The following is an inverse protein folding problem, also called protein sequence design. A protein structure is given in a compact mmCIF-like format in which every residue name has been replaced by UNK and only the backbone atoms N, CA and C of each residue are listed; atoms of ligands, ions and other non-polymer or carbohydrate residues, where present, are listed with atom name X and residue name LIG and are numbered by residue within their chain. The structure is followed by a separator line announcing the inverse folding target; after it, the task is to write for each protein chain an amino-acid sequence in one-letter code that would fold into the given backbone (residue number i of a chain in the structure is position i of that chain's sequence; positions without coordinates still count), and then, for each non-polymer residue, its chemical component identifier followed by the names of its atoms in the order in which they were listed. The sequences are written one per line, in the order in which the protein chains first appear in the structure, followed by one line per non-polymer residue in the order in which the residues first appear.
data_IF_466564207660
#
_entry.id   IF_466564207660
#
_cell.length_a   1.000
_cell.length_b   1.000
_cell.length_c   1.000
_cell.angle_alpha   90.00
_cell.angle_beta   90.00
_cell.angle_gamma   90.00
#
_symmetry.space_group_name_H-M   'P 1'
#
loop_
_entity.id
_entity.type
_entity.pdbx_description
1 polymer ?
#
# COMPACT_ATOMS: atom_id res chain seq x y z
N UNK A 1 5.43 10.52 0.32
CA UNK A 1 5.34 10.80 -1.29
C UNK A 1 3.62 9.84 -1.16
N UNK A 2 2.94 10.99 -1.66
CA UNK A 2 1.33 10.63 -2.55
C UNK A 2 1.04 9.78 -3.05
N UNK A 3 0.50 8.62 -2.54
CA UNK A 3 0.55 7.32 -3.44
C UNK A 3 -1.14 7.19 -3.50
N UNK A 4 -1.72 7.03 -4.88
CA UNK A 4 -2.96 7.23 -4.72
C UNK A 4 -2.97 5.48 -5.45
N UNK A 5 -4.36 4.66 -5.42
CA UNK A 5 -4.73 3.47 -5.44
C UNK A 5 -6.22 3.09 -5.73
N UNK A 6 -6.66 2.39 -6.28
CA UNK A 6 -8.06 1.75 -6.12
C UNK A 6 -8.00 0.66 -5.71
N UNK A 7 -8.84 0.78 -3.92
CA UNK A 7 -9.04 -0.14 -3.75
C UNK A 7 -9.65 -1.73 -4.33
N UNK A 8 -8.91 -3.21 -4.61
CA UNK A 8 -9.94 -4.11 -5.27
C UNK A 8 -10.87 -4.17 -4.50
N UNK A 9 -11.15 -4.14 -3.19
CA UNK A 9 -12.35 -5.00 -2.19
C UNK A 9 -13.57 -3.39 -2.86
N UNK A 10 -13.45 -2.12 -2.58
CA UNK A 10 -14.44 -1.57 -2.38
C UNK A 10 -14.62 -0.83 -3.94
N UNK A 11 -13.51 -0.66 -4.46
CA UNK A 11 -13.10 0.34 -5.95
C UNK A 11 -13.12 1.70 -5.73
N UNK A 12 -13.23 2.21 -4.61
CA UNK A 12 -13.08 3.76 -4.30
C UNK A 12 -11.22 3.56 -4.08
N UNK A 13 -10.98 4.75 -4.96
CA UNK A 13 -9.61 5.50 -5.25
C UNK A 13 -9.83 6.62 -3.62
N UNK A 14 -8.10 6.08 -3.24
CA UNK A 14 -7.37 6.99 -2.24
C UNK A 14 -6.76 7.52 -2.37
N UNK A 15 -6.11 8.82 -2.06
CA UNK A 15 -4.19 8.87 -1.38
C UNK A 15 -4.24 8.83 -0.46
N UNK A 16 -3.10 8.32 -0.34
CA UNK A 16 -2.23 8.60 1.28
C UNK A 16 -1.01 9.12 1.22
N UNK A 17 -0.69 9.76 1.89
CA UNK A 17 0.96 10.43 2.26
C UNK A 17 1.80 9.05 2.89
N UNK A 18 2.62 8.61 1.75
CA UNK A 18 3.39 7.05 2.60
C UNK A 18 4.84 7.81 2.69
N UNK A 19 5.50 7.54 3.53
CA UNK A 19 6.99 7.43 3.89
C UNK A 19 8.24 6.08 2.55
N UNK A 20 8.06 6.51 1.63
CA UNK A 20 8.50 5.57 0.61
C UNK A 20 9.07 6.58 -0.58
N UNK A 21 10.19 5.50 -0.86
CA UNK A 21 10.83 6.43 -2.14
C UNK A 21 10.80 5.60 -3.67
N UNK A 22 11.16 6.52 -4.74
CA UNK A 22 10.69 5.79 -6.08
C UNK A 22 11.38 4.76 -6.58
N UNK A 23 12.70 4.32 -5.33
CA UNK A 23 13.44 3.17 -5.57
C UNK A 23 13.16 2.00 -5.36
N UNK A 24 12.24 1.87 -4.09
CA UNK A 24 11.60 1.15 -3.22
C UNK A 24 10.27 0.61 -3.81
N UNK A 25 9.70 1.10 -5.14
CA UNK A 25 8.23 1.63 -5.57
C UNK A 25 8.64 0.43 -6.82
N UNK A 26 10.08 0.97 -7.37
CA UNK A 26 10.87 0.19 -8.78
C UNK A 26 11.37 -1.21 -7.97
N UNK A 27 12.08 -1.52 -7.32
CA UNK A 27 12.14 -2.70 -6.40
C UNK A 27 10.70 -3.79 -6.67
N UNK A 28 9.85 -3.08 -6.08
CA UNK A 28 8.93 -3.72 -5.84
C UNK A 28 7.83 -4.52 -6.92
N UNK A 29 8.36 -3.39 -7.84
CA UNK A 29 7.45 -3.47 -9.70
C UNK A 29 8.52 -4.33 -10.44
N UNK A 30 9.89 -4.89 -10.06
CA UNK A 30 10.90 -5.76 -10.15
C UNK A 30 10.76 -6.79 -9.60
N UNK A 31 9.71 -7.19 -8.77
CA UNK A 31 9.64 -8.69 -7.98
C UNK A 31 10.27 -8.51 -6.93
N UNK A 32 10.41 -7.76 -5.84
CA UNK A 32 10.99 -7.74 -4.81
C UNK A 32 10.03 -7.93 -3.78
N UNK A 33 10.24 -8.36 -2.77
CA UNK A 33 9.60 -9.17 -1.63
C UNK A 33 8.78 -7.89 -1.32
N UNK A 34 7.20 -7.89 -0.84
CA UNK A 34 6.55 -6.21 -0.72
C UNK A 34 7.17 -6.29 0.74
N UNK A 35 7.59 -6.99 1.94
CA UNK A 35 8.17 -6.47 3.13
C UNK A 35 9.78 -6.09 3.05
N UNK A 36 10.64 -6.74 2.06
CA UNK A 36 12.05 -6.51 1.87
C UNK A 36 11.92 -4.78 0.99
N UNK A 37 10.98 -4.61 -0.10
CA UNK A 37 10.95 -3.24 -0.68
C UNK A 37 10.41 -1.78 0.85
N UNK A 38 9.83 -3.09 1.16
CA UNK A 38 9.04 -1.79 1.69
C UNK A 38 9.34 -2.03 3.34
N UNK A 39 10.86 -2.34 3.55
CA UNK A 39 11.01 -2.73 5.05
C UNK A 39 10.64 -1.71 5.93
N UNK A 40 10.73 -0.46 6.08
CA UNK A 40 10.97 0.72 6.53
C UNK A 40 8.86 1.02 7.27
N UNK A 41 8.02 0.05 6.14
CA UNK A 41 6.64 0.83 6.38
C UNK A 41 5.87 -0.05 7.26
N UNK A 42 5.04 0.49 8.11
CA UNK A 42 3.96 0.06 8.54
C UNK A 42 2.98 -1.34 7.80
N UNK A 43 2.38 -2.26 8.52
CA UNK A 43 1.12 -3.17 7.75
C UNK A 43 0.73 -2.63 6.97
N UNK A 44 -0.41 -1.80 7.77
CA UNK A 44 -1.14 -0.59 6.69
C UNK A 44 -0.86 -0.17 5.45
N UNK A 45 0.08 0.37 5.43
CA UNK A 45 0.90 1.16 4.35
C UNK A 45 1.46 0.45 3.22
N UNK A 46 1.74 -1.31 3.67
CA UNK A 46 2.71 -2.03 3.15
C UNK A 46 1.34 -2.34 2.24
N UNK A 47 -0.05 -2.82 2.86
CA UNK A 47 -1.08 -3.30 2.65
C UNK A 47 -1.92 -2.47 0.91
N UNK A 48 -2.14 -1.35 1.34
CA UNK A 48 -2.44 -0.17 0.65
C UNK A 48 -1.84 -0.10 -0.46
N UNK A 49 0.10 0.34 -0.68
CA UNK A 49 0.63 -0.10 -1.68
C UNK A 49 0.29 -1.03 -3.01
N UNK A 50 -0.01 -2.26 -2.16
CA UNK A 50 -0.26 -3.46 -3.01
C UNK A 50 -1.90 -3.52 -3.30
N UNK A 51 -2.66 -3.19 -2.36
CA UNK A 51 -4.09 -3.63 -2.78
C UNK A 51 -5.26 -2.43 -2.90
N UNK A 52 -4.42 -1.33 -2.41
CA UNK A 52 -5.33 -0.01 -2.20
C UNK A 52 -6.74 -0.33 -1.30
N UNK A 53 -6.70 -1.25 -0.23
CA UNK A 53 -7.61 -1.37 1.34
C UNK A 53 -6.58 -0.55 2.14
N UNK A 54 -7.17 0.27 2.61
CA UNK A 54 -6.90 1.08 4.06
C UNK A 54 -7.16 0.56 5.23
N UNK A 55 -6.93 0.79 6.48
CA UNK A 55 -6.58 0.41 7.74
C UNK A 55 -7.90 0.34 8.04
N UNK A 56 -8.84 1.35 7.73
CA UNK A 56 -10.04 1.54 7.86
C UNK A 56 -11.06 0.53 7.47
N UNK A 57 -10.93 0.72 6.21
CA UNK A 57 -11.50 -0.56 5.36
C UNK A 57 -11.22 -2.05 5.53
N UNK A 58 -10.12 -2.35 6.05
CA UNK A 58 -9.44 -3.58 6.51
C UNK A 58 -10.47 -3.77 7.44
N UNK A 59 -10.88 -3.03 8.71
CA UNK A 59 -11.03 -3.12 9.90
C UNK A 59 -12.77 -3.34 9.80
N UNK A 60 -13.28 -2.80 8.97
CA UNK A 60 -14.96 -2.58 8.20
C UNK A 60 -15.08 -4.28 7.98
N UNK A 61 -13.83 -4.72 7.24
CA UNK A 61 -14.86 -6.42 6.44
C UNK A 61 -14.00 -7.21 7.08
N UNK A 62 -13.35 -7.24 8.20
CA UNK A 62 -13.05 -8.64 9.32
C UNK A 62 -13.32 -8.29 10.20
N UNK A 63 -14.38 -7.70 10.77
CA UNK A 63 -14.69 -7.00 12.39
C UNK A 63 -15.84 -8.21 12.62
#
# INVERSE_FOLDING_TARGET
MKITRVSMFSGIERTLDINVTQEQLDDYESGTLLQVAFFNLPAAEREFIKTGITDAEWNEIFK
#
